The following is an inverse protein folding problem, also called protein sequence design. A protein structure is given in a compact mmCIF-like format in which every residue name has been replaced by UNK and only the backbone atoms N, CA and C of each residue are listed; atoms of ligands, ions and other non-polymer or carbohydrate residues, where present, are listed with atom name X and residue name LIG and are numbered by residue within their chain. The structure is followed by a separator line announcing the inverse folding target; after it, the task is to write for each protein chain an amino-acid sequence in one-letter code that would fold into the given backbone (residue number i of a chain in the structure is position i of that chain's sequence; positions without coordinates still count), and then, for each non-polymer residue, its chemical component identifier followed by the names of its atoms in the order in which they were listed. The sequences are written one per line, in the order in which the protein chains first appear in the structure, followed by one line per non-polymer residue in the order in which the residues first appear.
data_IF_839356863121
#
_entry.id   IF_839356863121
#
_cell.length_a   1.000
_cell.length_b   1.000
_cell.length_c   1.000
_cell.angle_alpha   90.00
_cell.angle_beta   90.00
_cell.angle_gamma   90.00
#
_symmetry.space_group_name_H-M   'P 1'
#
loop_
_entity.id
_entity.type
_entity.pdbx_description
1 polymer ?
#
# COMPACT_ATOMS: atom_id res chain seq x y z
N UNK A 1 -12.65 -1.72 -25.38
CA UNK A 1 -11.60 -0.69 -24.42
C UNK A 1 -11.08 -1.36 -23.15
N UNK A 2 -10.17 -2.15 -22.77
CA UNK A 2 -8.90 -2.51 -21.97
C UNK A 2 -9.34 -1.18 -21.05
N UNK A 3 -9.57 -1.44 -19.97
CA UNK A 3 -9.58 -0.75 -18.70
C UNK A 3 -8.02 -0.87 -18.22
N UNK A 4 -7.04 -0.03 -18.16
CA UNK A 4 -5.77 -0.48 -17.33
C UNK A 4 -6.09 -1.39 -15.85
N UNK A 5 -5.49 -2.40 -16.04
CA UNK A 5 -5.54 -3.17 -14.80
C UNK A 5 -4.79 -2.57 -13.70
N UNK A 6 -4.27 -1.89 -12.85
CA UNK A 6 -3.53 -2.03 -11.61
C UNK A 6 -3.25 -3.46 -10.79
N UNK A 7 -1.40 -2.97 -10.33
CA UNK A 7 -1.61 -3.85 -9.43
C UNK A 7 -1.22 -3.49 -8.29
N UNK A 8 -1.77 -3.93 -7.54
CA UNK A 8 -2.02 -3.68 -5.82
C UNK A 8 -1.33 -4.67 -4.84
N UNK A 9 -0.10 -4.43 -4.07
CA UNK A 9 0.61 -5.09 -2.83
C UNK A 9 -0.18 -5.17 -1.72
N UNK A 10 -0.62 -5.86 -1.13
CA UNK A 10 -1.15 -5.83 0.25
C UNK A 10 -0.12 -6.93 1.21
N UNK A 11 0.38 -5.89 2.16
CA UNK A 11 1.47 -6.67 3.14
C UNK A 11 0.64 -6.61 4.78
N UNK A 12 0.44 -7.69 5.00
CA UNK A 12 -0.27 -8.14 6.09
C UNK A 12 -0.77 -9.22 6.92
N UNK A 13 -0.25 -9.15 8.12
CA UNK A 13 -0.11 -10.45 8.66
C UNK A 13 -1.08 -11.47 9.31
N UNK A 14 -2.10 -10.90 9.14
CA UNK A 14 -3.38 -11.47 9.89
C UNK A 14 -3.78 -11.73 8.17
N UNK A 15 -4.13 -13.05 8.03
CA UNK A 15 -4.41 -14.16 6.84
C UNK A 15 -5.96 -13.52 6.72
N UNK A 16 -6.96 -13.72 7.45
CA UNK A 16 -8.53 -13.02 7.39
C UNK A 16 -8.13 -11.26 6.96
N UNK A 17 -7.75 -10.89 7.08
CA UNK A 17 -7.71 -9.31 6.84
C UNK A 17 -7.26 -9.33 5.35
N UNK A 18 -5.97 -10.03 5.11
CA UNK A 18 -5.34 -10.57 3.38
C UNK A 18 -6.63 -10.80 2.88
N UNK A 19 -7.00 -12.01 3.01
CA UNK A 19 -8.68 -12.59 2.12
C UNK A 19 -9.34 -11.60 2.18
N UNK A 20 -10.00 -10.52 2.95
CA UNK A 20 -11.11 -10.20 2.99
C UNK A 20 -10.77 -8.87 1.59
N UNK A 21 -9.68 -8.34 2.35
CA UNK A 21 -9.40 -7.11 1.35
C UNK A 21 -8.68 -7.82 0.11
N UNK A 22 -8.17 -8.81 -0.19
CA UNK A 22 -7.84 -8.79 -1.82
C UNK A 22 -9.02 -9.48 -2.46
N UNK A 23 -9.81 -10.33 -2.16
CA UNK A 23 -11.25 -9.87 -2.67
C UNK A 23 -11.80 -8.93 -3.13
N UNK A 24 -11.95 -8.09 -1.87
CA UNK A 24 -12.65 -6.87 -2.39
C UNK A 24 -12.17 -5.99 -3.40
N UNK A 25 -10.62 -5.91 -3.22
CA UNK A 25 -9.97 -5.03 -4.48
C UNK A 25 -10.13 -6.02 -5.93
N UNK A 26 -9.77 -7.33 -5.85
CA UNK A 26 -10.31 -7.82 -7.07
C UNK A 26 -11.88 -7.57 -7.63
N UNK A 27 -12.27 -7.63 -7.01
CA UNK A 27 -13.74 -6.94 -7.06
C UNK A 27 -14.03 -5.78 -7.82
N UNK A 28 -12.98 -5.03 -7.31
CA UNK A 28 -13.43 -3.57 -8.12
C UNK A 28 -12.14 -3.70 -9.11
N UNK A 29 -12.16 -4.79 -9.76
CA UNK A 29 -10.68 -4.68 -11.06
C UNK A 29 -9.13 -4.74 -10.77
N UNK A 30 -8.94 -4.98 -9.90
CA UNK A 30 -7.52 -4.66 -9.09
C UNK A 30 -6.44 -6.24 -9.21
N UNK A 31 -5.38 -6.21 -9.82
CA UNK A 31 -4.52 -7.54 -9.62
C UNK A 31 -3.96 -7.15 -8.30
N UNK A 32 -4.09 -8.03 -7.65
CA UNK A 32 -3.67 -7.96 -6.00
C UNK A 32 -2.51 -8.97 -5.29
N UNK A 33 -1.77 -9.21 -5.35
CA UNK A 33 -0.34 -10.07 -5.10
C UNK A 33 -0.59 -9.85 -2.94
N UNK A 34 -0.63 -10.25 -2.45
CA UNK A 34 -0.36 -10.52 -1.13
C UNK A 34 1.13 -10.92 -0.19
N UNK A 35 1.70 -10.30 0.65
CA UNK A 35 2.72 -10.09 0.99
C UNK A 35 2.57 -10.62 3.14
N UNK A 36 3.13 -11.31 3.51
CA UNK A 36 2.98 -11.77 5.04
C UNK A 36 3.30 -10.90 6.13
N UNK A 37 4.19 -10.51 5.52
CA UNK A 37 5.38 -9.51 6.38
C UNK A 37 6.43 -8.58 5.37
N UNK A 38 7.14 -7.54 6.42
CA UNK A 38 8.32 -6.66 5.46
C UNK A 38 9.19 -7.23 4.47
N UNK A 39 9.31 -8.47 4.91
CA UNK A 39 10.71 -9.11 3.82
C UNK A 39 9.73 -9.70 2.48
N UNK A 40 8.87 -10.20 2.72
CA UNK A 40 8.40 -10.53 1.70
C UNK A 40 7.72 -9.66 0.73
N UNK A 41 7.60 -8.49 1.52
CA UNK A 41 7.02 -7.26 0.23
C UNK A 41 8.11 -6.73 -0.30
N UNK A 42 9.35 -6.73 0.42
CA UNK A 42 10.20 -6.08 -0.37
C UNK A 42 10.77 -7.39 -1.57
N UNK A 43 10.45 -8.48 -1.08
CA UNK A 43 10.83 -9.11 -2.45
C UNK A 43 10.15 -9.28 -3.66
N UNK A 44 8.64 -8.84 -3.59
CA UNK A 44 7.64 -8.75 -4.52
C UNK A 44 7.74 -7.58 -5.50
N UNK A 45 8.07 -6.05 -4.51
CA UNK A 45 8.42 -4.99 -5.15
C UNK A 45 9.91 -5.00 -5.82
N UNK A 46 10.85 -5.65 -5.27
CA UNK A 46 12.31 -6.07 -6.50
C UNK A 46 12.12 -6.80 -7.90
N UNK A 47 11.15 -7.38 -7.26
CA UNK A 47 10.38 -8.40 -8.63
C UNK A 47 9.45 -8.52 -9.58
N UNK A 48 8.22 -7.37 -9.19
CA UNK A 48 7.47 -7.11 -10.09
C UNK A 48 6.89 -5.95 -10.20
N UNK A 49 6.30 -5.11 -10.59
CA UNK A 49 5.84 -3.99 -11.12
C UNK A 49 4.67 -3.88 -9.81
N UNK A 50 4.19 -2.71 -9.04
CA UNK A 50 3.31 -2.39 -8.29
C UNK A 50 2.67 -0.98 -8.47
N UNK A 51 1.76 -0.69 -8.62
CA UNK A 51 1.09 0.70 -8.95
C UNK A 51 0.88 1.74 -7.58
N UNK A 52 0.64 0.37 -6.20
CA UNK A 52 0.34 0.95 -5.04
C UNK A 52 0.56 0.04 -4.43
N UNK A 53 1.06 0.52 -2.93
CA UNK A 53 1.04 -0.65 -1.90
C UNK A 53 0.39 -0.29 -0.55
N UNK A 54 -0.60 -1.25 0.01
CA UNK A 54 -1.37 -1.25 1.45
C UNK A 54 -0.47 -1.59 2.23
N UNK A 55 -0.10 -1.24 3.50
CA UNK A 55 1.38 -1.65 4.27
C UNK A 55 1.00 -1.44 5.61
N UNK A 56 0.89 -2.05 6.14
CA UNK A 56 0.76 -2.44 7.75
C UNK A 56 1.92 -2.19 8.17
N UNK A 57 1.66 -1.72 9.68
CA UNK A 57 2.28 -1.51 10.48
C UNK A 57 2.83 -2.66 11.05
N UNK A 58 2.20 -2.64 11.62
CA UNK A 58 2.94 -4.28 13.16
C UNK A 58 2.57 -5.52 11.93
N UNK A 59 3.41 -5.66 11.94
CA UNK A 59 4.33 -6.85 10.74
C UNK A 59 5.77 -7.29 11.79
N UNK A 60 5.32 -8.73 11.96
CA UNK A 60 6.80 -9.42 12.05
C UNK A 60 7.81 -9.19 11.21
N UNK A 61 9.25 -9.50 11.81
CA UNK A 61 10.45 -9.67 11.44
C UNK A 61 10.97 -8.23 11.03
N UNK A 62 9.54 -7.39 9.92
CA UNK A 62 10.60 -5.87 9.46
C UNK A 62 8.93 -5.13 9.69
N UNK A 63 8.81 -4.28 10.47
CA UNK A 63 7.73 -3.59 10.58
C UNK A 63 7.62 -2.68 9.26
N UNK A 64 6.49 -1.82 9.72
CA UNK A 64 5.91 -1.30 8.43
C UNK A 64 6.71 0.04 8.16
N UNK A 65 7.54 0.79 9.15
CA UNK A 65 8.04 1.62 9.34
C UNK A 65 9.30 1.43 8.38
N UNK A 66 10.34 0.10 8.90
CA UNK A 66 11.47 -0.25 8.33
C UNK A 66 11.28 -0.27 6.63
N UNK A 67 9.82 -0.99 6.49
CA UNK A 67 9.57 -1.46 4.70
C UNK A 67 9.24 -0.08 4.22
N UNK A 68 8.50 0.78 4.47
CA UNK A 68 8.52 2.46 4.17
C UNK A 68 9.50 2.98 4.17
N UNK A 69 10.57 3.18 5.04
CA UNK A 69 12.11 3.70 4.77
C UNK A 69 12.91 2.93 3.84
N UNK A 70 13.18 1.92 3.81
CA UNK A 70 13.70 0.82 2.57
C UNK A 70 12.54 1.26 1.07
N UNK A 71 11.70 1.23 0.95
CA UNK A 71 11.03 1.50 -0.29
C UNK A 71 11.28 3.05 -0.34
N UNK A 72 11.17 4.03 0.20
CA UNK A 72 11.10 5.64 -0.65
C UNK A 72 12.83 5.61 0.06
N UNK A 73 14.10 4.83 0.22
CA UNK A 73 15.43 5.16 0.10
C UNK A 73 15.60 4.59 -1.19
N UNK A 74 15.04 3.73 -1.76
CA UNK A 74 15.00 3.50 -3.43
C UNK A 74 14.51 4.11 -4.55
N UNK A 75 15.43 4.41 -5.02
CA UNK A 75 15.01 5.33 -6.26
C UNK A 75 13.69 4.69 -7.45
N UNK A 76 14.09 3.31 -7.38
CA UNK A 76 12.74 2.89 -8.68
C UNK A 76 11.59 2.27 -7.63
N UNK A 77 11.65 2.70 -6.97
CA UNK A 77 10.54 2.02 -5.54
C UNK A 77 9.96 3.71 -5.10
N UNK A 78 10.45 4.62 -4.88
CA UNK A 78 9.90 5.74 -4.11
C UNK A 78 9.04 6.69 -4.77
N UNK A 79 8.45 6.29 -6.14
CA UNK A 79 7.55 6.98 -6.48
C UNK A 79 6.52 5.92 -6.50
N UNK A 80 5.81 5.06 -6.13
CA UNK A 80 5.09 3.92 -5.97
C UNK A 80 3.99 4.56 -4.85
N UNK A 81 3.20 4.99 -5.04
CA UNK A 81 2.08 5.29 -3.45
C UNK A 81 1.83 4.28 -2.61
N UNK A 82 1.83 4.51 -1.38
CA UNK A 82 1.66 3.83 -0.03
C UNK A 82 0.79 4.74 0.89
N UNK A 83 -0.08 3.72 0.56
CA UNK A 83 -1.31 3.78 2.22
C UNK A 83 -1.07 3.03 3.35
N UNK A 84 -0.80 3.66 3.96
CA UNK A 84 -0.37 2.39 5.64
C UNK A 84 -1.98 2.42 6.16
N UNK A 85 -1.95 0.74 6.40
CA UNK A 85 -3.38 0.25 7.09
C UNK A 85 -2.66 -0.44 8.37
N UNK A 86 -3.49 0.39 9.51
CA UNK A 86 -3.06 -0.04 10.43
C UNK A 86 -3.88 -0.24 11.71
N UNK A 87 -4.43 -1.15 12.68
CA UNK A 87 -4.64 -0.96 14.05
C UNK A 87 -4.54 0.38 15.02
N UNK A 88 -3.24 0.84 14.85
CA UNK A 88 -2.86 1.70 15.60
C UNK A 88 -3.50 2.98 15.14
N UNK A 89 -4.32 3.93 15.94
CA UNK A 89 -4.65 5.05 16.23
C UNK A 89 -4.19 5.97 16.71
N UNK A 90 -3.13 6.37 16.32
CA UNK A 90 -1.67 7.34 17.56
C UNK A 90 -1.35 8.02 16.50
N UNK A 91 -1.77 9.64 16.84
CA UNK A 91 -1.42 10.49 16.38
C UNK A 91 0.24 10.57 15.88
N UNK A 92 1.54 10.38 16.54
CA UNK A 92 2.64 10.07 16.27
C UNK A 92 2.94 8.96 15.55
N UNK A 93 2.35 8.21 15.49
CA UNK A 93 2.56 7.00 14.21
C UNK A 93 2.10 7.24 12.91
N UNK A 94 0.86 8.42 12.81
CA UNK A 94 0.44 8.99 11.61
C UNK A 94 1.68 9.67 10.87
N UNK A 95 1.97 10.56 11.78
CA UNK A 95 2.99 12.14 11.70
C UNK A 95 4.47 11.60 10.97
N UNK A 96 4.50 10.32 11.55
CA UNK A 96 5.88 9.35 11.78
C UNK A 96 5.91 8.92 9.98
N UNK A 97 5.05 8.13 9.68
CA UNK A 97 4.36 7.49 8.48
C UNK A 97 4.46 8.75 7.40
N UNK A 98 3.75 9.67 7.47
CA UNK A 98 3.74 11.24 6.77
C UNK A 98 5.44 11.55 6.82
N UNK A 99 6.24 11.65 7.91
CA UNK A 99 7.29 12.32 7.65
C UNK A 99 8.41 11.25 6.71
N UNK A 100 7.89 9.95 6.47
CA UNK A 100 8.55 9.15 5.80
C UNK A 100 8.23 8.89 4.60
N UNK A 101 7.18 9.41 4.37
CA UNK A 101 7.06 9.69 2.37
C UNK A 101 5.46 8.74 2.17
N UNK A 102 4.52 8.51 3.70
CA UNK A 102 3.36 7.51 3.18
C UNK A 102 2.29 8.37 2.36
N UNK A 103 2.24 8.13 1.37
CA UNK A 103 1.12 9.02 0.98
C UNK A 103 -0.54 9.04 1.48
N UNK A 104 -0.89 7.86 2.11
CA UNK A 104 -2.25 8.33 3.01
C UNK A 104 -2.19 6.97 4.48
N UNK A 105 -3.11 7.26 5.26
CA UNK A 105 -2.55 6.31 6.61
C UNK A 105 -4.50 6.48 7.35
N UNK A 106 -5.07 4.98 6.91
CA UNK A 106 -6.28 4.77 7.38
C UNK A 106 -5.96 4.02 8.56
N UNK A 107 -6.86 4.01 9.79
CA UNK A 107 -6.72 3.15 10.79
C UNK A 107 -8.39 1.67 10.55
N UNK A 108 -7.60 0.85 11.06
CA UNK A 108 -8.36 -0.36 10.97
C UNK A 108 -9.60 -0.05 12.23
N UNK A 109 -10.55 -0.35 12.42
CA UNK A 109 -11.74 -0.74 10.79
C UNK A 109 -11.60 0.42 10.19
N UNK A 110 -11.38 0.24 8.65
CA UNK A 110 -11.91 1.40 7.67
C UNK A 110 -13.19 1.27 6.95
N UNK A 111 -13.69 2.13 6.49
CA UNK A 111 -14.95 1.76 5.56
C UNK A 111 -14.21 1.55 4.04
N UNK A 112 -14.85 0.36 3.48
CA UNK A 112 -14.72 0.37 2.26
C UNK A 112 -14.36 1.17 0.88
N UNK A 113 -15.71 1.75 0.93
CA UNK A 113 -15.71 3.65 0.34
C UNK A 113 -14.80 4.37 0.08
N UNK A 114 -14.13 4.39 1.08
CA UNK A 114 -13.04 5.08 2.12
C UNK A 114 -11.88 4.94 1.03
N UNK A 115 -11.66 3.37 1.10
CA UNK A 115 -10.66 3.13 1.03
C UNK A 115 -10.34 2.95 -0.57
N UNK A 116 -10.87 2.29 -0.93
CA UNK A 116 -11.68 2.77 -2.61
C UNK A 116 -11.38 4.00 -3.27
N UNK A 117 -11.69 5.22 -2.72
CA UNK A 117 -11.97 6.54 -2.79
C UNK A 117 -10.27 6.86 -2.24
N UNK A 118 -9.16 6.52 -1.27
CA UNK A 118 -8.15 6.73 -1.35
C UNK A 118 -7.15 5.96 -2.18
N UNK A 119 -7.52 4.95 -2.40
CA UNK A 119 -6.77 4.14 -3.92
C UNK A 119 -6.84 4.65 -4.89
N UNK A 120 -8.22 5.12 -5.37
CA UNK A 120 -8.75 6.00 -6.65
C UNK A 120 -7.47 7.23 -6.45
N UNK A 121 -7.50 8.35 -5.55
CA UNK A 121 -7.04 9.30 -5.38
C UNK A 121 -5.14 9.29 -5.94
N UNK A 122 -5.29 8.01 -5.24
CA UNK A 122 -3.32 7.88 -5.14
C UNK A 122 -2.93 7.22 -6.12
N UNK A 123 -3.67 6.42 -6.92
CA UNK A 123 -3.45 6.29 -8.75
C UNK A 123 -3.84 7.55 -9.09
N UNK A 124 -5.01 7.93 -9.16
CA UNK A 124 -4.41 9.62 -9.98
C UNK A 124 -3.30 10.89 -10.05
N UNK A 125 -2.78 10.39 -8.72
CA UNK A 125 -2.26 11.49 -8.18
C UNK A 125 -1.11 11.08 -9.31
N UNK A 126 -0.14 9.23 -9.15
CA UNK A 126 0.74 8.71 -9.78
C UNK A 126 0.71 9.43 -11.11
N UNK A 127 -0.75 8.72 -11.97
CA UNK A 127 -0.70 9.05 -13.31
C UNK A 127 -0.32 10.30 -13.80
N UNK A 128 -0.79 11.61 -13.22
CA UNK A 128 -0.55 12.66 -13.01
C UNK A 128 0.80 13.50 -13.33
N UNK A 129 1.54 13.14 -12.17
CA UNK A 129 2.98 13.06 -12.31
C UNK A 129 3.38 12.33 -13.38
N UNK A 130 3.23 11.24 -13.51
CA UNK A 130 3.82 10.48 -14.39
C UNK A 130 3.54 11.27 -16.03
N UNK A 131 2.09 11.75 -15.89
CA UNK A 131 2.14 12.49 -17.50
C UNK A 131 2.46 13.99 -17.92
N UNK A 132 3.15 14.24 -16.03
CA UNK A 132 3.51 15.66 -16.82
C UNK A 132 4.87 15.37 -17.19
N UNK A 133 5.27 14.94 -16.95
CA UNK A 133 7.28 14.87 -17.26
C UNK A 133 7.75 14.80 -18.97
#
# INVERSE_FOLDING_TARGET
MASQQYSLLVVDDNEMNRDLLSRRLERQGYRVTVAVDGRQALEFLNREEFNLVLLDIMLPVMNGYQVLEQLKADQSLSNIPVIITTALDEADGKARCMELGADDYLTKPFNPVTLKSRISACLERRQRAQAGQ
#
